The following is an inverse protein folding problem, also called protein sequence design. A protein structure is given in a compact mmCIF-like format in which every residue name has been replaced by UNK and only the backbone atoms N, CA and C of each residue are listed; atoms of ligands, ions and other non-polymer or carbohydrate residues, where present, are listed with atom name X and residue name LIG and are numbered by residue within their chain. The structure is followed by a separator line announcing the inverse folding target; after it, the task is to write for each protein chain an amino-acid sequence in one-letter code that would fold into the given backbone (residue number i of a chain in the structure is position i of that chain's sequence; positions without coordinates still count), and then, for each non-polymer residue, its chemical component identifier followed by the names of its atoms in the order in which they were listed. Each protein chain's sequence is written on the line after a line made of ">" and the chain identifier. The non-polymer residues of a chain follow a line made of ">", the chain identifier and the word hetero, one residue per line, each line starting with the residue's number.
data_IF_099274779762
#
_entry.id   IF_099274779762
#
_cell.length_a   1.000
_cell.length_b   1.000
_cell.length_c   1.000
_cell.angle_alpha   90.00
_cell.angle_beta   90.00
_cell.angle_gamma   90.00
#
_symmetry.space_group_name_H-M   'P 1'
#
loop_
_entity.id
_entity.type
_entity.pdbx_description
1 polymer ?
#
# COMPACT_ATOMS: atom_id res chain seq x y z
N UNK A 1 3.39 -11.53 14.83
CA UNK A 1 2.02 -10.67 13.80
C UNK A 1 0.86 -11.73 13.29
N UNK A 2 1.04 -12.20 12.11
CA UNK A 2 -0.07 -12.53 11.34
C UNK A 2 -0.32 -14.32 12.23
N UNK A 3 0.48 -15.15 13.00
CA UNK A 3 0.36 -16.17 13.40
C UNK A 3 -0.52 -15.36 15.14
N UNK A 4 -0.33 -14.33 15.33
CA UNK A 4 -1.33 -13.73 16.59
C UNK A 4 -2.17 -13.11 16.42
N UNK A 5 -2.57 -12.85 14.68
CA UNK A 5 -3.91 -12.03 14.57
C UNK A 5 -4.78 -13.57 14.21
N UNK A 6 -3.97 -14.35 13.35
CA UNK A 6 -4.89 -15.84 12.81
C UNK A 6 -4.25 -15.96 11.30
N UNK A 7 -4.57 -16.86 10.93
CA UNK A 7 -4.53 -16.79 9.33
C UNK A 7 -5.96 -17.14 8.97
N UNK A 8 -6.89 -17.54 9.29
CA UNK A 8 -8.00 -17.40 9.15
C UNK A 8 -8.39 -15.89 8.98
N UNK A 9 -8.37 -14.69 9.83
CA UNK A 9 -8.68 -13.48 9.52
C UNK A 9 -7.87 -12.60 8.63
N UNK A 10 -6.59 -12.96 8.50
CA UNK A 10 -5.76 -12.37 7.25
C UNK A 10 -6.02 -13.28 6.00
N UNK A 11 -6.80 -14.04 5.71
CA UNK A 11 -7.80 -14.85 4.53
C UNK A 11 -8.98 -13.74 4.36
N UNK A 12 -9.93 -13.84 5.50
CA UNK A 12 -10.81 -13.03 6.03
C UNK A 12 -10.80 -11.36 5.00
N UNK A 13 -9.84 -10.50 5.71
CA UNK A 13 -9.16 -9.50 4.95
C UNK A 13 -8.83 -9.15 3.62
N UNK A 14 -8.40 -10.49 2.75
CA UNK A 14 -7.52 -10.42 1.53
C UNK A 14 -9.40 -10.61 1.13
N UNK A 15 -10.43 -11.68 1.35
CA UNK A 15 -11.60 -11.95 0.78
C UNK A 15 -12.23 -9.98 0.84
N UNK A 16 -12.29 -9.56 1.98
CA UNK A 16 -12.86 -8.23 2.23
C UNK A 16 -12.39 -7.25 1.00
N UNK A 17 -11.11 -7.17 1.03
CA UNK A 17 -10.64 -6.44 0.00
C UNK A 17 -10.41 -6.89 -1.34
N UNK A 18 -11.01 -7.87 -1.83
CA UNK A 18 -11.53 -8.46 -3.30
C UNK A 18 -10.91 -9.14 -3.82
N UNK A 19 -9.86 -9.76 -3.21
CA UNK A 19 -8.86 -11.55 -3.64
C UNK A 19 -10.48 -12.15 -3.89
N UNK A 20 -10.63 -12.87 -4.88
CA UNK A 20 -11.53 -14.37 -4.63
C UNK A 20 -10.46 -15.03 -5.45
N UNK A 21 -9.15 -15.51 -5.78
CA UNK A 21 -8.32 -16.44 -6.01
C UNK A 21 -8.30 -17.80 -4.73
N UNK A 22 -7.88 -18.42 -4.86
CA UNK A 22 -8.20 -19.87 -3.79
C UNK A 22 -6.52 -19.52 -2.75
N UNK A 23 -7.27 -19.52 -2.23
CA UNK A 23 -6.27 -18.77 -0.68
C UNK A 23 -6.44 -19.76 0.27
N UNK A 24 -5.64 -20.51 1.26
CA UNK A 24 -5.33 -21.36 2.18
C UNK A 24 -4.75 -20.61 3.51
N UNK A 25 -5.78 -20.71 4.63
CA UNK A 25 -5.47 -20.09 5.75
C UNK A 25 -4.07 -21.09 6.29
N UNK A 26 -2.90 -20.61 6.11
CA UNK A 26 -1.77 -21.24 6.19
C UNK A 26 -0.39 -20.57 6.35
N UNK A 27 0.57 -20.62 7.30
CA UNK A 27 1.34 -19.87 7.59
C UNK A 27 2.18 -19.21 6.50
N UNK A 28 2.60 -20.20 5.08
CA UNK A 28 3.01 -19.12 4.07
C UNK A 28 2.28 -18.20 3.73
N UNK A 29 0.78 -18.22 3.78
CA UNK A 29 0.44 -16.87 3.25
C UNK A 29 0.54 -15.92 2.95
N UNK A 30 0.84 -15.15 4.56
CA UNK A 30 1.38 -14.48 5.17
C UNK A 30 2.77 -13.88 3.97
N UNK A 31 3.79 -14.83 3.75
CA UNK A 31 4.51 -14.78 2.90
C UNK A 31 4.46 -14.86 1.32
N UNK A 32 2.70 -14.63 0.76
CA UNK A 32 2.70 -14.73 -0.72
C UNK A 32 2.80 -15.88 -1.12
N UNK A 33 2.41 -17.32 -0.67
CA UNK A 33 2.63 -18.12 -1.16
C UNK A 33 1.58 -19.07 -2.49
N UNK A 34 0.75 -17.71 -3.01
CA UNK A 34 -0.24 -18.19 -3.74
C UNK A 34 -0.85 -17.38 -4.53
N UNK A 35 -0.70 -17.95 -5.85
CA UNK A 35 -0.96 -16.89 -7.21
C UNK A 35 -2.66 -15.90 -7.34
N UNK A 36 -2.10 -15.21 -7.67
CA UNK A 36 -3.24 -13.91 -7.97
C UNK A 36 -3.12 -13.23 -8.77
N UNK A 37 -3.79 -12.56 -9.65
CA UNK A 37 -4.02 -12.11 -10.97
C UNK A 37 -3.50 -10.66 -10.62
N UNK A 38 -3.01 -9.75 -11.27
CA UNK A 38 -2.85 -8.22 -11.57
C UNK A 38 -4.06 -7.49 -11.21
N UNK A 39 -4.79 -7.57 -11.93
CA UNK A 39 -6.38 -7.30 -12.12
C UNK A 39 -7.16 -7.12 -11.08
N UNK A 40 -6.77 -8.77 -9.89
CA UNK A 40 -7.31 -8.90 -8.79
C UNK A 40 -6.49 -7.85 -7.30
N UNK A 41 -5.18 -7.77 -7.07
CA UNK A 41 -4.56 -7.08 -6.94
C UNK A 41 -4.51 -5.65 -7.02
N UNK A 42 -4.98 -4.71 -8.29
CA UNK A 42 -4.97 -3.52 -8.44
C UNK A 42 -6.63 -3.50 -7.96
N UNK A 43 -7.68 -4.43 -7.86
CA UNK A 43 -8.48 -3.73 -7.13
C UNK A 43 -8.34 -3.86 -5.27
N UNK A 44 -7.72 -4.57 -4.80
CA UNK A 44 -7.40 -5.10 -3.41
C UNK A 44 -6.83 -3.66 -3.18
N UNK A 45 -6.00 -3.21 -3.77
CA UNK A 45 -4.83 -2.14 -3.48
C UNK A 45 -6.05 -0.85 -3.53
N UNK A 46 -6.89 -1.07 -4.65
CA UNK A 46 -7.87 0.03 -4.47
C UNK A 46 -8.50 0.30 -3.72
N UNK A 47 -9.08 -0.85 -2.48
CA UNK A 47 -10.13 -0.86 -1.73
C UNK A 47 -9.12 0.04 -0.75
N UNK A 48 -7.64 -0.08 -0.32
CA UNK A 48 -7.12 0.70 0.11
C UNK A 48 -6.79 2.06 0.18
N UNK A 49 -6.41 2.23 -1.38
CA UNK A 49 -6.44 3.73 -1.31
C UNK A 49 -7.61 5.15 -1.64
N UNK A 50 -8.90 4.14 -1.55
CA UNK A 50 -10.26 5.02 -1.49
C UNK A 50 -10.60 4.50 -0.18
N UNK A 51 -9.56 4.78 0.75
CA UNK A 51 -10.16 4.77 2.46
C UNK A 51 -11.32 3.84 2.64
N UNK A 52 -10.90 2.35 2.24
CA UNK A 52 -11.45 1.34 2.65
C UNK A 52 -12.98 0.84 1.62
N UNK A 53 -13.29 1.52 0.47
CA UNK A 53 -14.07 1.32 -0.35
C UNK A 53 -14.28 0.19 -1.35
N UNK A 54 -14.40 -0.52 -1.29
CA UNK A 54 -14.60 -2.08 -1.77
C UNK A 54 -15.63 -1.62 -3.03
N UNK A 55 -14.82 -1.74 -4.03
CA UNK A 55 -16.03 -1.60 -5.33
C UNK A 55 -15.92 -3.12 -5.91
N UNK A 56 -17.11 -3.20 -6.55
CA UNK A 56 -17.35 -4.52 -7.91
C UNK A 56 -16.35 -3.98 -8.91
N UNK A 57 -16.08 -5.17 -9.48
CA UNK A 57 -15.52 -5.05 -10.91
C UNK A 57 -16.46 -4.63 -11.95
N UNK A 58 -16.12 -4.06 -12.53
CA UNK A 58 -16.96 -3.21 -13.86
C UNK A 58 -16.14 -3.28 -14.80
N UNK A 59 -15.97 -4.17 -16.29
CA UNK A 59 -15.14 -3.70 -17.40
C UNK A 59 -16.10 -3.20 -17.94
N UNK A 60 -17.65 -2.66 -17.81
CA UNK A 60 -18.62 -2.23 -18.91
C UNK A 60 -19.30 -1.25 -17.97
N UNK A 61 -19.63 0.35 -18.60
CA UNK A 61 -20.54 1.13 -17.97
C UNK A 61 -21.55 0.91 -18.32
N UNK A 62 -21.72 1.01 -19.66
CA UNK A 62 -22.74 1.55 -20.54
C UNK A 62 -22.49 0.79 -21.92
N UNK A 63 -23.83 0.57 -22.49
CA UNK A 63 -23.58 0.56 -23.87
C UNK A 63 -25.69 1.20 -24.41
N UNK A 64 -25.25 1.44 -25.52
CA UNK A 64 -25.87 2.52 -26.21
C UNK A 64 -26.40 1.88 -27.38
N UNK A 65 -27.37 2.29 -28.28
CA UNK A 65 -28.10 2.35 -29.44
C UNK A 65 -26.87 3.53 -30.62
N UNK A 66 -26.94 3.72 -31.72
CA UNK A 66 -26.29 4.71 -32.45
C UNK A 66 -27.59 6.10 -32.15
N UNK A 67 -28.49 5.74 -31.82
CA UNK A 67 -29.60 6.68 -31.42
C UNK A 67 -29.57 7.33 -30.37
N UNK A 68 -28.23 6.53 -28.82
CA UNK A 68 -28.76 7.17 -27.87
C UNK A 68 -29.24 5.99 -26.61
N UNK A 69 -29.76 5.60 -27.02
CA UNK A 69 -31.37 4.60 -26.36
C UNK A 69 -29.79 3.52 -25.68
N UNK A 70 -29.92 3.69 -23.97
CA UNK A 70 -29.41 2.31 -23.38
C UNK A 70 -29.81 1.18 -23.30
N UNK A 71 -28.82 0.49 -23.76
CA UNK A 71 -28.82 -1.02 -23.60
C UNK A 71 -28.38 -1.70 -22.30
N UNK A 72 -27.63 -1.35 -21.83
CA UNK A 72 -26.50 -1.81 -20.33
C UNK A 72 -26.75 -0.14 -20.03
N UNK A 73 -27.14 -0.11 -18.63
CA UNK A 73 -26.40 0.82 -17.84
C UNK A 73 -26.60 0.32 -16.42
N UNK A 74 -24.98 -0.25 -16.11
CA UNK A 74 -24.48 -0.70 -14.91
C UNK A 74 -24.50 0.12 -14.01
N UNK A 75 -25.28 0.55 -12.70
CA UNK A 75 -25.16 0.86 -11.26
C UNK A 75 -23.57 0.62 -10.97
N UNK A 76 -22.90 1.29 -10.59
CA UNK A 76 -21.50 1.36 -9.60
C UNK A 76 -22.10 0.78 -8.32
N UNK A 77 -21.51 -0.66 -8.02
CA UNK A 77 -22.00 -1.00 -6.65
C UNK A 77 -21.07 -1.17 -5.61
N UNK A 78 -20.72 -0.61 -4.90
CA UNK A 78 -20.03 0.01 -3.76
C UNK A 78 -19.98 -0.54 -2.11
N UNK A 79 -19.07 -0.65 -1.31
CA UNK A 79 -19.38 -0.80 -0.01
C UNK A 79 -18.30 -1.10 0.93
N UNK A 80 -18.53 -0.06 2.03
CA UNK A 80 -17.22 0.28 2.95
C UNK A 80 -16.68 -1.03 3.76
N UNK A 81 -15.39 -1.99 3.31
CA UNK A 81 -15.15 -2.68 3.76
C UNK A 81 -14.02 -2.55 4.91
N UNK A 82 -13.22 -1.86 5.01
CA UNK A 82 -12.62 -1.60 6.24
C UNK A 82 -12.80 0.16 6.57
N UNK A 83 -11.91 0.58 7.62
CA UNK A 83 -12.20 1.44 8.47
C UNK A 83 -11.26 2.85 7.70
N UNK A 84 -11.61 3.60 7.64
CA UNK A 84 -10.77 4.60 6.71
C UNK A 84 -9.47 5.16 7.65
N UNK A 85 -9.41 5.04 8.66
CA UNK A 85 -8.10 5.42 9.93
C UNK A 85 -7.34 4.06 9.23
N UNK A 86 -7.50 3.22 9.23
CA UNK A 86 -6.82 1.79 9.15
C UNK A 86 -5.94 1.34 7.76
N UNK A 87 -6.90 2.19 6.95
CA UNK A 87 -6.54 2.14 5.23
C UNK A 87 -5.32 2.85 5.49
N UNK A 88 -6.18 4.13 5.73
CA UNK A 88 -4.98 5.63 5.88
C UNK A 88 -3.71 4.98 6.43
N UNK A 89 -3.61 4.50 7.58
CA UNK A 89 -2.37 3.54 8.02
C UNK A 89 -1.50 2.64 7.69
N UNK A 90 -2.64 1.96 6.61
CA UNK A 90 -1.55 1.25 5.82
C UNK A 90 -0.84 2.19 4.52
N UNK A 91 -1.81 2.84 3.94
CA UNK A 91 -1.34 3.78 2.91
C UNK A 91 0.21 4.26 3.53
N UNK A 92 0.03 5.06 4.57
CA UNK A 92 0.97 5.89 5.38
C UNK A 92 2.12 4.53 5.60
N UNK A 93 2.02 3.87 5.64
CA UNK A 93 3.47 2.81 6.04
C UNK A 93 3.68 2.20 4.68
N UNK A 94 3.11 2.24 3.60
CA UNK A 94 3.41 2.08 2.56
C UNK A 94 3.97 3.18 1.47
N UNK A 95 4.06 4.62 1.99
CA UNK A 95 4.53 5.46 1.66
C UNK A 95 6.21 5.46 2.00
N UNK A 96 6.54 4.90 3.43
CA UNK A 96 7.55 4.53 3.87
C UNK A 96 8.07 3.41 3.06
N UNK A 97 7.30 2.40 2.62
CA UNK A 97 8.49 1.71 1.62
C UNK A 97 9.18 2.35 0.61
N UNK A 98 8.48 3.44 -0.03
CA UNK A 98 9.29 4.25 -1.14
C UNK A 98 10.14 5.28 -0.71
N UNK A 99 10.13 6.04 0.96
CA UNK A 99 10.75 6.69 1.11
C UNK A 99 12.05 6.32 1.47
N UNK A 100 11.90 4.89 2.57
CA UNK A 100 12.85 4.53 3.46
C UNK A 100 12.92 2.96 3.22
N UNK A 101 12.43 2.14 2.14
CA UNK A 101 12.02 0.88 2.62
C UNK A 101 12.72 0.12 1.15
N UNK A 102 11.74 -0.69 0.35
CA UNK A 102 12.47 -1.50 -0.50
C UNK A 102 12.13 -1.02 -1.39
N UNK A 103 11.28 0.18 -1.79
CA UNK A 103 11.28 0.90 -2.81
C UNK A 103 11.87 2.45 -2.84
N UNK A 104 12.79 2.65 -1.56
CA UNK A 104 13.74 3.94 -1.82
C UNK A 104 14.13 4.15 -3.31
N UNK A 105 14.27 3.18 -4.14
CA UNK A 105 15.06 3.69 -5.50
C UNK A 105 13.67 4.77 -6.46
N UNK A 106 12.37 4.88 -5.82
CA UNK A 106 11.61 5.72 -6.64
C UNK A 106 12.00 6.89 -6.74
N UNK A 107 12.45 7.77 -5.65
CA UNK A 107 13.03 8.72 -5.74
C UNK A 107 14.02 8.93 -6.44
N UNK A 108 14.94 8.35 -6.80
CA UNK A 108 16.33 8.46 -8.33
C UNK A 108 15.63 8.27 -9.30
N UNK A 109 14.40 7.41 -9.10
CA UNK A 109 13.43 7.64 -10.57
C UNK A 109 12.66 8.60 -11.17
N UNK A 110 12.72 9.92 -10.07
CA UNK A 110 12.21 11.07 -10.23
C UNK A 110 9.89 10.64 -9.84
N UNK A 111 10.32 10.09 -9.02
CA UNK A 111 9.10 10.16 -8.04
C UNK A 111 8.99 10.39 -7.09
N UNK A 112 9.01 11.93 -7.19
CA UNK A 112 8.93 12.64 -6.04
C UNK A 112 7.45 13.31 -5.34
N UNK A 113 6.94 12.86 -5.84
CA UNK A 113 5.35 13.26 -5.47
C UNK A 113 5.01 12.15 -3.99
N UNK A 114 3.79 12.56 -3.57
CA UNK A 114 3.05 11.82 -2.58
C UNK A 114 2.53 10.34 -3.32
N UNK A 115 3.19 8.69 -3.07
CA UNK A 115 2.22 7.67 -3.41
C UNK A 115 3.10 6.51 -2.02
N UNK A 116 2.20 5.63 -2.05
CA UNK A 116 2.01 4.65 -1.42
C UNK A 116 1.98 3.24 -2.23
N UNK A 117 2.73 2.15 -1.87
CA UNK A 117 3.23 0.81 -2.46
C UNK A 117 3.72 -0.17 -2.15
N UNK A 118 3.81 -0.86 -2.78
CA UNK A 118 4.76 -2.65 -1.89
C UNK A 118 5.38 -3.20 -2.79
N UNK A 119 6.46 -3.76 -2.60
CA UNK A 119 7.09 -4.69 -3.51
C UNK A 119 6.84 -6.34 -3.26
N UNK A 120 6.85 -6.90 -4.04
CA UNK A 120 6.92 -8.40 -3.85
C UNK A 120 7.91 -9.11 -5.04
N UNK A 121 8.27 -10.24 -4.74
CA UNK A 121 9.01 -10.74 -4.85
C UNK A 121 9.37 -12.21 -4.82
N UNK A 122 9.01 -13.21 -5.52
CA UNK A 122 9.03 -14.70 -4.53
C UNK A 122 10.50 -15.65 -5.39
N UNK A 123 10.22 -16.95 -4.65
CA UNK A 123 11.33 -17.47 -4.82
C UNK A 123 12.23 -17.45 -5.88
N UNK A 124 13.24 -17.68 -6.06
CA UNK A 124 14.06 -17.90 -7.50
C UNK A 124 14.01 -16.81 -8.68
N UNK A 125 13.57 -15.58 -8.06
CA UNK A 125 13.12 -14.47 -8.56
C UNK A 125 12.22 -14.61 -9.97
N UNK A 126 11.04 -15.45 -9.66
CA UNK A 126 10.17 -16.17 -10.57
C UNK A 126 9.44 -14.65 -11.39
N UNK A 127 8.81 -13.77 -10.16
CA UNK A 127 7.80 -12.72 -10.22
C UNK A 127 8.41 -11.69 -9.52
N UNK A 128 8.67 -10.73 -10.29
CA UNK A 128 8.70 -9.51 -9.79
C UNK A 128 7.48 -8.60 -9.87
N UNK A 129 6.90 -8.02 -8.46
CA UNK A 129 5.86 -7.42 -8.71
C UNK A 129 5.89 -5.92 -7.49
N UNK A 130 5.17 -4.86 -8.37
CA UNK A 130 5.04 -3.66 -7.44
C UNK A 130 3.76 -3.36 -7.89
N UNK A 131 3.01 -2.70 -6.62
CA UNK A 131 1.74 -2.89 -6.52
C UNK A 131 1.83 -1.28 -5.85
N UNK A 132 1.33 -0.26 -6.72
CA UNK A 132 1.55 1.15 -6.00
C UNK A 132 0.31 2.25 -6.26
N UNK A 133 -0.31 3.31 -5.55
CA UNK A 133 -1.29 3.80 -5.77
C UNK A 133 -1.07 5.50 -5.28
N UNK A 134 -1.81 6.48 -5.74
CA UNK A 134 -1.61 7.58 -5.19
C UNK A 134 -3.06 8.08 -5.23
N UNK A 135 -3.29 9.22 -4.97
CA UNK A 135 -4.74 9.88 -4.68
C UNK A 135 -5.74 9.37 -5.82
N UNK A 136 -5.55 9.54 -7.10
CA UNK A 136 -6.18 9.52 -8.03
C UNK A 136 -6.27 8.03 -8.87
N UNK A 137 -4.50 7.08 -8.63
CA UNK A 137 -4.74 6.32 -9.79
C UNK A 137 -3.99 4.86 -8.80
N UNK A 138 -4.77 3.66 -8.81
CA UNK A 138 -3.55 2.34 -8.42
C UNK A 138 -3.60 1.49 -9.52
N UNK A 139 -2.34 1.94 -9.69
CA UNK A 139 -1.26 0.33 -10.43
C UNK A 139 -0.47 -0.37 -9.75
N UNK A 140 -0.89 -2.22 -10.71
CA UNK A 140 -0.27 -3.19 -10.45
C UNK A 140 0.11 -3.71 -11.75
N UNK A 141 1.98 -3.78 -11.35
CA UNK A 141 2.72 -4.41 -12.67
C UNK A 141 3.35 -5.39 -11.54
N UNK A 142 3.86 -6.77 -12.79
CA UNK A 142 3.84 -8.14 -12.72
C UNK A 142 4.94 -7.97 -13.73
N UNK A 143 5.48 -8.48 -13.51
CA UNK A 143 7.40 -8.83 -14.63
C UNK A 143 7.60 -10.38 -14.07
N UNK A 144 7.36 -11.45 -15.44
CA UNK A 144 7.64 -12.99 -14.90
C UNK A 144 7.46 -13.12 -16.48
N UNK A 145 8.47 -14.61 -16.56
CA UNK A 145 8.01 -15.71 -17.68
C UNK A 145 7.04 -16.11 -17.65
N UNK A 146 6.12 -16.58 -18.76
CA UNK A 146 4.64 -17.89 -18.64
C UNK A 146 5.47 -18.89 -18.60
N UNK A 147 6.76 -18.93 -18.60
CA UNK A 147 7.57 -20.81 -18.12
C UNK A 147 7.61 -20.81 -16.77
N UNK A 148 7.48 -19.66 -15.69
CA UNK A 148 8.21 -19.12 -14.91
C UNK A 148 9.28 -19.41 -14.32
N UNK A 149 10.45 -19.06 -15.41
CA UNK A 149 11.92 -18.88 -15.36
C UNK A 149 12.19 -18.07 -14.57
N UNK A 150 13.56 -18.38 -14.11
CA UNK A 150 13.79 -16.96 -13.16
C UNK A 150 14.53 -15.71 -13.93
N UNK A 151 13.56 -14.72 -13.56
CA UNK A 151 13.79 -13.29 -14.36
C UNK A 151 15.18 -12.34 -14.40
N UNK A 152 15.88 -13.17 -12.91
CA UNK A 152 16.93 -12.02 -12.26
C UNK A 152 16.30 -11.30 -11.75
N UNK A 153 15.06 -10.57 -11.34
CA UNK A 153 15.01 -9.78 -11.38
C UNK A 153 13.83 -9.46 -10.14
N UNK A 154 14.55 -8.73 -8.66
CA UNK A 154 13.41 -8.60 -7.60
C UNK A 154 12.42 -7.73 -8.31
N UNK A 155 11.34 -7.72 -7.33
CA UNK A 155 10.30 -6.10 -7.38
C UNK A 155 10.74 -5.09 -7.72
N UNK A 156 11.75 -4.84 -7.00
CA UNK A 156 12.34 -3.16 -7.05
C UNK A 156 12.91 -3.10 -8.18
N UNK A 157 13.80 -4.20 -8.68
CA UNK A 157 14.44 -4.03 -10.21
C UNK A 157 13.11 -4.17 -11.38
N UNK A 158 12.43 -5.17 -11.37
CA UNK A 158 11.68 -4.86 -12.40
C UNK A 158 10.57 -4.18 -12.47
N UNK A 159 9.72 -4.74 -11.69
CA UNK A 159 8.18 -4.15 -11.52
C UNK A 159 8.03 -2.49 -10.88
N UNK A 160 8.52 -2.26 -9.71
CA UNK A 160 9.11 -0.82 -9.75
C UNK A 160 9.19 0.25 -10.86
N UNK A 161 10.66 -0.45 -12.47
CA UNK A 161 10.80 0.21 -13.01
C UNK A 161 10.06 0.69 -13.98
N UNK A 162 8.85 -0.38 -14.47
CA UNK A 162 7.96 0.04 -15.11
C UNK A 162 6.70 0.99 -14.53
N UNK A 163 6.75 0.46 -13.38
CA UNK A 163 5.83 1.41 -12.56
C UNK A 163 5.91 3.29 -12.79
N UNK A 164 7.53 3.37 -12.19
CA UNK A 164 8.02 4.52 -12.26
C UNK A 164 7.68 4.84 -13.58
N UNK A 165 7.98 4.21 -14.60
CA UNK A 165 8.00 5.43 -16.11
C UNK A 165 6.52 5.33 -16.41
N UNK A 166 5.21 4.48 -15.98
CA UNK A 166 3.64 4.64 -16.22
C UNK A 166 3.53 5.75 -15.81
N UNK A 167 4.18 6.06 -13.92
CA UNK A 167 3.13 7.22 -13.43
C UNK A 167 4.41 8.44 -13.74
N UNK A 168 5.10 8.78 -14.27
CA UNK A 168 5.53 9.71 -14.82
C UNK A 168 5.17 9.91 -16.17
N UNK A 169 4.52 9.15 -16.63
CA UNK A 169 4.05 9.20 -18.45
C UNK A 169 2.58 9.77 -17.85
N UNK A 170 1.80 9.26 -16.46
CA UNK A 170 0.41 9.94 -16.47
C UNK A 170 0.77 11.38 -15.80
N UNK A 171 1.37 11.63 -14.72
CA UNK A 171 1.46 13.02 -13.96
C UNK A 171 2.42 13.80 -14.67
N UNK A 172 2.39 15.30 -14.20
CA UNK A 172 3.21 16.03 -14.62
C UNK A 172 4.09 15.84 -13.58
N UNK A 173 5.86 16.90 -13.28
CA UNK A 173 6.27 16.49 -12.43
C UNK A 173 6.16 17.15 -10.96
N UNK A 174 5.22 17.66 -10.95
CA UNK A 174 4.40 18.19 -9.34
C UNK A 174 3.77 16.68 -8.72
N UNK A 175 3.03 15.82 -9.25
CA UNK A 175 2.03 14.78 -9.24
C UNK A 175 1.16 15.68 -8.48
N UNK A 176 -0.13 14.44 -7.67
CA UNK A 176 -0.64 14.72 -7.25
C UNK A 176 -0.54 14.76 -5.64
N UNK A 177 -1.72 15.30 -5.51
CA UNK A 177 -1.80 15.88 -3.39
C UNK A 177 -1.89 14.17 -2.98
N UNK A 178 -1.31 14.39 -1.79
CA UNK A 178 -1.38 13.81 -0.59
C UNK A 178 -2.40 13.28 0.02
N UNK A 179 -2.62 11.98 -0.20
CA UNK A 179 -4.08 11.70 0.66
C UNK A 179 -4.69 12.31 1.70
N UNK A 180 -5.41 12.75 2.03
CA UNK A 180 -5.56 13.67 3.07
C UNK A 180 -6.20 12.46 4.51
N UNK A 181 -5.72 12.89 5.10
CA UNK A 181 -5.84 11.91 6.63
C UNK A 181 -7.60 11.76 6.83
N UNK A 182 -7.79 11.18 7.28
CA UNK A 182 -9.68 10.79 7.98
C UNK A 182 -9.44 11.49 9.27
N UNK A 183 -10.72 11.80 9.85
CA UNK A 183 -10.93 12.30 11.25
C UNK A 183 -10.31 11.37 11.61
N UNK A 184 -9.42 11.66 13.09
CA UNK A 184 -8.99 10.63 14.40
C UNK A 184 -7.73 9.83 13.94
N UNK A 185 -7.01 10.57 12.86
CA UNK A 185 -6.08 10.35 13.18
C UNK A 185 -4.95 11.90 13.21
N UNK A 186 -3.96 11.12 14.46
CA UNK A 186 -3.10 11.99 14.88
C UNK A 186 -1.18 11.16 14.43
N UNK A 187 -0.53 12.49 14.90
CA UNK A 187 1.02 12.50 14.26
C UNK A 187 1.85 12.40 15.45
N UNK A 188 2.47 11.81 15.53
CA UNK A 188 4.22 11.78 16.55
C UNK A 188 5.21 11.33 16.19
N UNK A 189 5.78 12.76 16.67
CA UNK A 189 7.86 12.02 16.71
C UNK A 189 8.28 11.11 17.14
N UNK A 190 8.36 10.12 16.35
CA UNK A 190 9.15 8.63 17.31
C UNK A 190 10.93 8.62 17.26
N UNK A 191 11.19 7.91 18.10
CA UNK A 191 12.69 7.82 17.74
C UNK A 191 12.44 6.31 16.98
N UNK A 192 12.74 5.85 15.93
CA UNK A 192 12.62 4.31 14.95
C UNK A 192 12.64 3.59 15.37
N UNK A 193 13.77 3.08 15.79
CA UNK A 193 13.94 2.13 16.79
C UNK A 193 13.42 1.56 18.01
N UNK A 194 13.22 2.41 19.09
CA UNK A 194 12.52 2.18 20.23
C UNK A 194 10.91 2.64 20.13
N UNK A 195 10.76 3.08 19.30
CA UNK A 195 9.19 3.36 19.19
C UNK A 195 8.75 4.29 20.02
N UNK A 196 9.21 4.84 21.07
CA UNK A 196 8.50 5.62 21.61
C UNK A 196 8.51 7.24 21.14
N UNK A 197 8.47 7.99 22.07
CA UNK A 197 8.15 9.37 21.64
C UNK A 197 9.47 10.08 22.01
N UNK A 198 9.97 10.64 20.72
CA UNK A 198 11.36 10.87 20.67
C UNK A 198 11.89 12.02 21.48
N UNK A 199 13.06 11.87 22.48
CA UNK A 199 13.62 13.42 22.78
C UNK A 199 14.56 14.04 21.93
N UNK A 200 15.14 15.31 22.06
CA UNK A 200 16.29 15.98 21.72
C UNK A 200 17.60 14.82 21.42
N UNK A 201 17.80 14.25 22.18
CA UNK A 201 19.18 13.02 22.31
C UNK A 201 19.03 12.29 21.42
N UNK A 202 17.47 11.91 20.42
CA UNK A 202 17.22 11.01 19.65
C UNK A 202 18.35 11.07 18.14
N UNK A 203 18.35 10.71 17.51
CA UNK A 203 19.55 10.74 16.22
C UNK A 203 18.66 10.15 15.37
N UNK A 204 17.44 9.27 15.51
CA UNK A 204 16.72 8.53 14.08
C UNK A 204 15.49 8.98 14.61
N UNK A 205 14.90 10.47 14.06
CA UNK A 205 13.72 10.49 14.42
C UNK A 205 12.76 10.64 13.27
N UNK A 206 11.56 9.96 13.23
CA UNK A 206 10.56 10.05 11.82
C UNK A 206 8.97 10.28 12.92
N UNK A 207 8.54 11.03 11.89
CA UNK A 207 6.91 10.98 12.02
C UNK A 207 6.41 10.01 11.71
N UNK A 208 5.24 9.75 12.13
CA UNK A 208 4.80 8.38 12.55
C UNK A 208 3.27 8.69 12.62
N UNK A 209 2.29 8.40 11.68
CA UNK A 209 0.75 8.58 11.78
C UNK A 209 -0.11 7.51 12.92
N UNK A 210 -0.92 8.37 13.63
CA UNK A 210 -1.85 6.96 14.95
C UNK A 210 -3.20 7.01 14.44
N UNK A 211 -3.67 5.82 14.99
CA UNK A 211 -5.23 6.35 15.18
C UNK A 211 -5.24 7.14 16.80
N UNK A 212 -6.46 8.39 16.79
CA UNK A 212 -6.48 9.22 18.04
C UNK A 212 -6.34 8.54 19.17
N UNK A 213 -5.61 8.78 20.10
CA UNK A 213 -5.36 7.92 21.86
C UNK A 213 -4.37 6.48 21.58
N UNK A 214 -3.83 6.03 20.41
CA UNK A 214 -3.14 5.08 20.48
C UNK A 214 -1.38 5.51 20.35
N UNK A 215 -0.66 6.87 19.96
CA UNK A 215 0.06 7.50 19.86
C UNK A 215 0.98 7.13 20.90
N UNK A 216 2.49 6.86 21.56
CA UNK A 216 3.37 6.69 22.42
C UNK A 216 2.94 7.88 23.26
N UNK A 217 3.01 7.25 24.44
CA UNK A 217 3.04 8.98 26.11
C UNK A 217 4.01 8.46 26.81
N UNK A 218 5.00 7.09 26.32
CA UNK A 218 6.30 7.93 26.74
C UNK A 218 7.29 8.02 26.44
N UNK A 219 8.37 9.20 26.77
CA UNK A 219 8.90 9.20 25.93
C UNK A 219 10.71 8.02 25.65
N UNK A 220 11.14 8.00 25.31
CA UNK A 220 12.30 7.55 24.47
C UNK A 220 13.41 7.01 25.55
N UNK A 221 13.08 5.83 26.21
CA UNK A 221 14.32 5.61 27.11
C UNK A 221 15.60 5.15 26.83
N UNK A 222 15.87 4.86 25.55
CA UNK A 222 17.26 4.91 24.66
C UNK A 222 18.09 5.85 25.10
N UNK A 223 17.89 7.47 24.71
CA UNK A 223 17.81 8.96 24.96
C UNK A 223 16.77 9.52 25.63
N UNK A 224 17.26 9.40 27.08
CA UNK A 224 17.15 9.99 28.14
C UNK A 224 16.93 11.96 27.87
N UNK A 225 15.99 12.75 28.14
CA UNK A 225 17.04 14.14 28.62
C UNK A 225 17.44 14.32 29.33
N UNK A 226 18.48 15.23 28.84
CA UNK A 226 19.36 15.69 29.86
C UNK A 226 18.56 16.90 30.36
N UNK A 227 18.35 16.43 32.15
CA UNK A 227 18.43 17.41 32.84
C UNK A 227 19.14 18.85 33.13
N UNK A 228 18.94 19.77 32.42
CA UNK A 228 19.27 20.90 32.66
C UNK A 228 19.32 21.44 34.20
N UNK A 229 20.22 21.33 34.88
CA UNK A 229 20.53 21.64 36.24
C UNK A 229 20.81 22.96 36.17
N UNK A 230 20.10 23.84 36.31
CA UNK A 230 19.45 25.09 36.74
C UNK A 230 20.98 25.10 37.92
#
# INVERSE_FOLDING_TARGET
>A
MASEVGFKEVLNTARLAGIKSPLLPVPSMALGSFEVTPLELAYAYTTIASGGIRYERFPLFSVTTAKGDKIIARKLNSKQAFDPQVTYLSGYAMEGVLTRGTAKEAKSLNINFPASGKTGTTNGNKDSWFVGFTRDVVCAVWVGYDSGADTGMTGAQGALHIWTRFMRSYYSQSGPFAITPPRGIETAVIDSKSGYLATASCTQKIREAYIQGTAPKKKCPDHPEKSSKR
#
